data_IF_746031017924
#
_entry.id   IF_746031017924
#
_cell.length_a   1.000
_cell.length_b   1.000
_cell.length_c   1.000
_cell.angle_alpha   90.00
_cell.angle_beta   90.00
_cell.angle_gamma   90.00
#
_symmetry.space_group_name_H-M   'P 1'
#
loop_
_entity.id
_entity.type
_entity.pdbx_description
1 polymer ?
#
# COMPACT_ATOMS: atom_id res chain seq x y z
N UNK A 1 5.49 18.32 -3.06
CA UNK A 1 4.39 17.30 -4.43
C UNK A 1 4.60 15.74 -3.85
N UNK A 2 3.26 15.38 -3.43
CA UNK A 2 2.78 13.89 -3.07
C UNK A 2 3.50 12.88 -4.33
N UNK A 3 4.33 12.59 -3.68
CA UNK A 3 4.59 11.35 -3.88
C UNK A 3 3.65 10.29 -4.02
N UNK A 4 3.53 9.68 -4.70
CA UNK A 4 2.05 8.41 -4.87
C UNK A 4 2.64 7.29 -5.58
N UNK A 5 2.35 6.43 -5.29
CA UNK A 5 2.68 4.36 -6.09
C UNK A 5 1.96 4.28 -6.30
N UNK A 6 1.72 3.81 -8.18
CA UNK A 6 0.53 3.05 -8.24
C UNK A 6 0.89 1.88 -8.75
N UNK A 7 0.50 1.02 -8.15
CA UNK A 7 0.53 -0.49 -8.50
C UNK A 7 -0.61 -1.21 -9.53
N UNK A 8 -0.41 -1.59 -10.72
CA UNK A 8 -1.40 -2.34 -11.46
C UNK A 8 -1.78 -3.98 -10.92
N UNK A 9 -2.26 -4.40 -10.35
CA UNK A 9 -3.16 -5.51 -9.94
C UNK A 9 -3.05 -6.94 -10.98
N UNK A 10 -2.29 -8.01 -10.47
CA UNK A 10 -2.23 -8.82 -12.15
C UNK A 10 -3.52 -9.95 -12.10
N UNK A 11 -4.07 -9.36 -11.19
CA UNK A 11 -5.58 -10.32 -11.05
C UNK A 11 -6.70 -9.07 -9.97
N UNK A 12 -7.08 -8.58 -11.24
CA UNK A 12 -8.84 -7.31 -10.00
C UNK A 12 -9.42 -8.13 -8.89
N UNK A 13 -9.33 -7.24 -8.11
CA UNK A 13 -10.29 -7.01 -6.91
C UNK A 13 -11.37 -6.68 -6.46
N UNK A 14 -12.26 -7.55 -6.26
CA UNK A 14 -13.76 -6.90 -5.99
C UNK A 14 -14.04 -6.66 -4.94
N UNK A 15 -14.03 -5.34 -4.53
CA UNK A 15 -14.24 -4.43 -3.78
C UNK A 15 -15.61 -4.00 -3.41
N UNK A 16 -16.73 -4.72 -3.11
CA UNK A 16 -18.14 -4.66 -3.16
C UNK A 16 -18.53 -4.65 -4.83
N UNK A 17 -19.05 -3.57 -5.16
CA UNK A 17 -19.40 -3.20 -6.83
C UNK A 17 -18.59 -2.65 -7.41
N UNK A 18 -17.21 -2.12 -6.88
CA UNK A 18 -16.62 -1.76 -7.39
C UNK A 18 -14.84 -2.85 -7.95
N UNK A 19 -14.36 -2.67 -9.29
CA UNK A 19 -13.41 -3.83 -9.16
C UNK A 19 -12.26 -3.08 -9.43
N UNK A 20 -11.27 -3.34 -8.57
CA UNK A 20 -9.84 -2.60 -8.18
C UNK A 20 -8.78 -3.73 -9.29
N UNK A 21 -8.45 -2.53 -10.29
CA UNK A 21 -7.77 -3.32 -11.57
C UNK A 21 -6.02 -2.27 -11.22
N UNK A 22 -6.03 -1.54 -10.07
CA UNK A 22 -5.26 -0.67 -10.12
C UNK A 22 -5.35 -0.08 -8.30
N UNK A 23 -4.25 -0.13 -8.14
CA UNK A 23 -3.93 0.64 -6.35
C UNK A 23 -3.14 1.52 -6.13
N UNK A 24 -3.20 2.88 -6.11
CA UNK A 24 -2.28 4.00 -6.02
C UNK A 24 -2.24 4.55 -4.16
N UNK A 25 -0.73 4.06 -3.70
CA UNK A 25 -0.65 4.33 -2.13
C UNK A 25 0.53 5.43 -2.31
N UNK A 26 -0.21 6.40 -0.92
CA UNK A 26 0.27 7.56 -0.99
C UNK A 26 1.28 7.47 0.11
N UNK A 27 2.01 7.95 1.07
CA UNK A 27 2.75 8.57 1.74
C UNK A 27 2.10 8.26 2.72
N UNK A 28 2.46 7.31 4.23
CA UNK A 28 1.68 7.04 5.46
C UNK A 28 2.05 8.34 6.02
N UNK A 29 0.72 8.64 6.88
CA UNK A 29 0.57 9.69 7.78
C UNK A 29 0.29 8.86 9.22
N UNK A 30 1.12 9.68 9.98
CA UNK A 30 1.36 9.78 11.40
C UNK A 30 -0.43 8.60 12.24
N UNK A 31 -1.54 8.84 11.29
CA UNK A 31 -2.56 7.91 11.57
C UNK A 31 -2.72 6.65 11.04
N UNK A 32 -2.08 6.48 9.84
CA UNK A 32 -2.04 5.49 9.03
C UNK A 32 -1.07 4.33 9.94
N UNK A 33 0.42 5.06 10.51
CA UNK A 33 1.18 4.45 11.29
C UNK A 33 0.29 3.72 12.35
N UNK A 34 -0.20 4.88 13.11
CA UNK A 34 -0.87 4.23 14.54
C UNK A 34 -1.53 3.15 13.94
N UNK A 35 -2.52 3.04 13.37
CA UNK A 35 -3.66 2.03 12.47
C UNK A 35 -2.80 0.68 12.43
N UNK A 36 -1.73 0.55 12.04
CA UNK A 36 -0.94 -0.09 11.69
C UNK A 36 -0.19 -0.63 13.02
N UNK A 37 0.13 0.37 13.55
CA UNK A 37 0.56 -0.02 15.09
C UNK A 37 -0.08 -0.99 16.06
N UNK A 38 -1.52 -0.47 15.65
CA UNK A 38 -2.60 -1.26 16.98
C UNK A 38 -2.65 -2.96 16.14
N UNK A 39 -2.47 -3.46 15.24
CA UNK A 39 -2.61 -4.53 14.50
C UNK A 39 -1.58 -5.28 15.32
N UNK A 40 -1.65 -6.55 15.66
CA UNK A 40 -0.70 -7.50 16.30
C UNK A 40 -0.19 -8.11 14.78
N UNK A 41 1.09 -8.53 15.25
CA UNK A 41 2.03 -9.10 13.79
C UNK A 41 2.23 -8.48 12.83
N UNK A 42 3.92 -8.67 11.86
CA UNK A 42 4.30 -7.55 11.19
C UNK A 42 3.52 -7.48 9.64
N UNK A 43 2.99 -8.49 9.50
CA UNK A 43 2.05 -8.50 8.27
C UNK A 43 1.18 -7.98 7.90
N UNK A 44 -0.01 -8.08 9.77
CA UNK A 44 -1.05 -7.40 9.65
C UNK A 44 -0.94 -6.12 9.73
N UNK A 45 0.40 -5.59 10.30
CA UNK A 45 0.38 -4.00 10.35
C UNK A 45 0.93 -3.64 9.44
N UNK A 46 1.75 -3.79 8.20
CA UNK A 46 2.02 -3.44 6.99
C UNK A 46 0.93 -3.57 5.89
N UNK A 47 -0.33 -4.52 6.24
CA UNK A 47 -1.59 -5.01 5.93
C UNK A 47 -2.41 -3.66 5.65
N UNK A 48 -2.57 -3.34 7.14
CA UNK A 48 -3.13 -1.81 7.44
C UNK A 48 -2.64 -0.67 7.09
N UNK A 49 -1.50 -0.37 6.90
CA UNK A 49 -1.09 0.93 6.86
C UNK A 49 -1.23 0.69 5.37
N UNK A 50 -1.03 -0.27 4.41
CA UNK A 50 -0.91 -0.13 2.88
C UNK A 50 -2.62 0.00 2.49
N UNK A 51 -3.23 -0.72 3.44
CA UNK A 51 -4.85 -0.65 2.81
C UNK A 51 -5.53 0.78 3.28
N UNK A 52 -4.82 1.44 4.52
CA UNK A 52 -5.36 2.98 4.67
C UNK A 52 -4.92 3.59 3.48
N UNK A 53 -3.60 3.63 3.16
CA UNK A 53 -2.53 4.77 2.38
C UNK A 53 -3.20 4.33 0.73
N UNK A 54 -3.58 3.51 0.72
CA UNK A 54 -4.23 2.65 -0.46
C UNK A 54 -6.04 3.23 -1.18
N UNK A 55 -6.66 4.00 0.14
CA UNK A 55 -7.64 4.38 0.49
C UNK A 55 -8.69 3.10 0.27
N UNK A 56 -8.34 1.78 0.60
CA UNK A 56 -8.83 0.33 0.03
C UNK A 56 -8.98 -0.34 1.50
N UNK A 57 -10.42 -0.89 2.03
CA UNK A 57 -10.29 -1.38 3.25
C UNK A 57 -9.77 -2.90 3.42
N UNK A 58 -9.23 -3.15 4.47
CA UNK A 58 -8.83 -4.14 4.92
C UNK A 58 -9.29 -5.54 4.35
N UNK A 59 -10.79 -5.99 3.98
CA UNK A 59 -11.14 -7.06 3.35
C UNK A 59 -10.77 -7.17 1.65
N UNK A 60 -10.99 -5.91 1.09
CA UNK A 60 -10.34 -6.36 -0.06
C UNK A 60 -9.04 -5.94 -0.04
N UNK A 61 -8.25 -5.47 0.32
CA UNK A 61 -6.82 -5.90 0.77
C UNK A 61 -6.27 -7.17 1.14
N UNK A 62 -7.32 -7.84 2.14
CA UNK A 62 -7.14 -9.02 2.29
C UNK A 62 -7.36 -10.39 1.13
N UNK A 63 -8.16 -9.70 0.02
CA UNK A 63 -8.55 -10.29 -1.40
C UNK A 63 -7.62 -10.25 -2.41
N UNK A 64 -6.61 -9.63 -2.16
CA UNK A 64 -5.32 -9.31 -2.88
C UNK A 64 -4.72 -11.22 -2.66
N UNK A 65 -4.21 -11.25 -4.18
CA UNK A 65 -3.30 -12.56 -4.07
C UNK A 65 -1.81 -12.13 -3.46
N UNK A 66 -1.53 -13.31 -3.29
CA UNK A 66 -0.26 -13.30 -2.45
C UNK A 66 1.07 -12.54 -3.89
N UNK A 67 0.62 -12.87 -4.75
CA UNK A 67 1.89 -12.23 -5.68
C UNK A 67 1.65 -10.96 -6.10
N UNK A 68 0.48 -10.30 -5.93
CA UNK A 68 0.16 -8.85 -5.35
C UNK A 68 0.43 -8.31 -4.91
N UNK A 69 0.30 -8.93 -3.08
CA UNK A 69 0.62 -8.34 -1.83
C UNK A 69 2.00 -8.16 -2.18
N UNK A 70 2.95 -9.10 -2.79
CA UNK A 70 4.60 -8.77 -2.29
C UNK A 70 4.99 -7.87 -3.56
N UNK A 71 4.36 -7.77 -4.78
CA UNK A 71 4.63 -6.44 -5.65
C UNK A 71 4.27 -4.91 -4.82
N UNK A 72 3.05 -5.08 -4.37
CA UNK A 72 2.70 -3.80 -3.35
C UNK A 72 3.91 -3.42 -2.26
N UNK A 73 4.07 -4.45 -1.72
CA UNK A 73 4.90 -4.36 -0.53
C UNK A 73 6.62 -4.16 -1.17
N UNK A 74 6.64 -4.30 -2.52
CA UNK A 74 8.05 -3.75 -2.64
C UNK A 74 8.34 -2.54 -3.32
N UNK A 75 6.64 -2.11 -4.45
CA UNK A 75 6.62 -0.54 -4.39
C UNK A 75 6.36 0.22 -3.54
N UNK A 76 5.69 0.21 -2.17
CA UNK A 76 5.68 0.88 -1.49
C UNK A 76 6.35 0.63 -0.38
N UNK A 77 7.26 -0.15 -0.23
CA UNK A 77 8.97 0.22 0.46
C UNK A 77 9.42 1.19 1.00
N UNK A 78 9.51 2.05 -0.31
CA UNK A 78 10.31 3.77 -0.37
C UNK A 78 9.24 3.99 0.41
N UNK A 79 7.93 3.86 0.47
CA UNK A 79 6.76 5.01 1.43
C UNK A 79 7.00 4.58 2.69
N UNK A 80 7.02 3.73 2.57
CA UNK A 80 6.86 3.12 4.30
C UNK A 80 8.40 3.23 5.24
N UNK A 81 9.18 4.13 4.31
CA UNK A 81 10.38 4.58 5.22
C UNK A 81 11.47 3.25 5.56
N UNK A 82 11.32 2.47 4.71
CA UNK A 82 12.23 0.76 4.79
C UNK A 82 13.05 1.11 3.63
N UNK A 83 13.92 1.92 4.00
CA UNK A 83 14.90 2.52 3.13
C UNK A 83 16.09 1.88 2.50
N UNK A 84 15.98 1.38 1.19
CA UNK A 84 16.55 1.54 0.23
C UNK A 84 16.77 2.29 -0.93
N UNK A 85 17.37 3.56 -0.28
CA UNK A 85 18.40 4.58 -0.93
C UNK A 85 17.90 4.13 -2.43
N UNK A 86 17.22 4.91 -3.19
CA UNK A 86 17.66 5.53 -4.64
C UNK A 86 16.49 6.38 -5.08
N UNK A 87 16.76 7.64 -5.30
CA UNK A 87 17.21 8.44 -5.90
C UNK A 87 16.30 8.55 -7.19
N UNK A 88 15.37 9.46 -7.38
CA UNK A 88 15.47 10.53 -8.38
C UNK A 88 14.52 11.85 -8.01
N UNK A 89 14.40 12.51 -7.96
CA UNK A 89 14.47 13.99 -8.51
C UNK A 89 12.83 14.65 -9.20
N UNK A 90 12.47 14.95 -8.40
CA UNK A 90 12.11 16.53 -9.60
C UNK A 90 11.50 17.44 -8.34
N UNK A 91 12.80 18.42 -8.67
CA UNK A 91 12.31 19.67 -9.71
C UNK A 91 11.80 20.71 -9.90
N UNK A 92 11.83 21.75 -9.21
CA UNK A 92 11.24 23.29 -9.41
C UNK A 92 12.05 23.99 -8.62
#
# INVERSE_FOLDING_TARGET
MTETVTVALAKPVANGEATITELTFREPTVGDLIIGDQMTGQLSKMTAILASISDTPLPAFKKIGAKDFSKIVDATAGLLGNEKKMKDTTGD
#
